data_IF_067899948858
#
_entry.id   IF_067899948858
#
_cell.length_a   1.000
_cell.length_b   1.000
_cell.length_c   1.000
_cell.angle_alpha   90.00
_cell.angle_beta   90.00
_cell.angle_gamma   90.00
#
_symmetry.space_group_name_H-M   'P 1'
#
loop_
_entity.id
_entity.type
_entity.pdbx_description
1 polymer ?
#
# COMPACT_ATOMS: atom_id res chain seq x y z
N UNK A 1 -10.08 1.25 21.44
CA UNK A 1 -8.36 1.44 20.52
C UNK A 1 -7.62 -0.21 20.27
N UNK A 2 -7.20 -0.90 19.55
CA UNK A 2 -6.26 -1.91 19.33
C UNK A 2 -5.33 -1.52 19.39
N UNK A 3 -4.35 -2.29 20.28
CA UNK A 3 -2.95 -2.06 20.74
C UNK A 3 -2.50 -2.43 19.18
N UNK A 4 -1.38 -1.28 18.83
CA UNK A 4 -0.39 -1.26 17.48
C UNK A 4 0.71 -2.34 17.94
N UNK A 5 0.70 -3.28 17.52
CA UNK A 5 2.28 -4.22 17.29
C UNK A 5 3.13 -3.86 17.00
N UNK A 6 4.34 -3.07 17.57
CA UNK A 6 5.61 -3.28 16.74
C UNK A 6 5.67 -1.70 16.16
N UNK A 7 6.00 -1.32 15.40
CA UNK A 7 5.87 -0.15 14.51
C UNK A 7 6.33 1.61 14.76
N UNK A 8 7.18 1.23 16.26
CA UNK A 8 7.73 2.13 16.65
C UNK A 8 8.56 3.70 16.10
N UNK A 9 8.92 3.17 15.27
CA UNK A 9 9.73 4.11 14.30
C UNK A 9 8.53 4.63 13.35
N UNK A 10 7.75 4.12 13.05
CA UNK A 10 6.63 4.52 11.96
C UNK A 10 5.73 5.52 12.77
N UNK A 11 5.53 5.23 14.18
CA UNK A 11 4.52 6.09 14.63
C UNK A 11 5.26 7.14 15.45
N UNK A 12 6.45 7.43 15.82
CA UNK A 12 7.29 8.12 16.04
C UNK A 12 7.64 9.23 14.87
N UNK A 13 7.80 9.10 13.80
CA UNK A 13 7.45 9.77 12.37
C UNK A 13 6.23 10.53 12.39
N UNK A 14 5.00 9.77 12.72
CA UNK A 14 3.81 10.09 12.68
C UNK A 14 3.27 10.91 13.39
N UNK A 15 3.62 10.78 14.52
CA UNK A 15 3.60 11.86 15.55
C UNK A 15 4.65 13.28 15.24
N UNK A 16 5.55 13.03 15.25
CA UNK A 16 6.76 14.07 14.48
C UNK A 16 6.47 15.08 13.33
N UNK A 17 5.58 14.23 12.30
CA UNK A 17 5.32 15.19 11.55
C UNK A 17 3.41 15.92 11.78
N UNK A 18 2.96 15.27 12.97
CA UNK A 18 1.59 15.44 13.53
C UNK A 18 1.92 16.92 13.71
N UNK A 19 3.27 17.02 14.93
CA UNK A 19 3.54 17.96 15.70
C UNK A 19 4.23 19.18 15.32
N UNK A 20 4.71 19.23 13.95
CA UNK A 20 5.77 19.87 13.25
C UNK A 20 5.34 21.60 13.27
N UNK A 21 3.90 21.76 13.40
CA UNK A 21 3.71 23.03 13.25
C UNK A 21 3.09 23.78 11.92
N UNK A 22 3.26 22.55 10.80
CA UNK A 22 3.16 23.47 9.42
C UNK A 22 2.52 22.61 8.56
N UNK A 23 2.58 22.92 7.46
CA UNK A 23 1.53 22.04 6.43
C UNK A 23 2.39 20.50 6.19
N UNK A 24 2.11 19.54 5.85
CA UNK A 24 2.50 18.03 5.57
C UNK A 24 2.16 17.73 4.97
N UNK A 25 2.73 16.87 3.80
CA UNK A 25 2.17 15.86 2.82
C UNK A 25 3.08 14.50 3.14
N UNK A 26 2.43 13.54 3.68
CA UNK A 26 3.57 12.20 4.19
C UNK A 26 2.76 11.17 3.40
N UNK A 27 3.55 10.28 2.16
CA UNK A 27 3.29 9.18 1.60
C UNK A 27 3.47 8.08 2.26
N UNK A 28 2.34 7.09 2.61
CA UNK A 28 2.61 5.82 3.06
C UNK A 28 2.19 4.95 2.11
N UNK A 29 3.53 3.97 1.63
CA UNK A 29 3.38 2.57 0.87
C UNK A 29 4.20 1.39 1.67
N UNK A 30 4.21 0.10 0.69
CA UNK A 30 4.76 -0.56 0.98
C UNK A 30 3.51 -2.03 0.60
N UNK A 31 3.99 -3.24 0.82
CA UNK A 31 2.54 -4.69 0.47
C UNK A 31 1.77 -4.55 0.72
N UNK A 32 0.57 -4.49 0.14
CA UNK A 32 -1.04 -4.98 0.65
C UNK A 32 -0.86 -5.61 1.79
N UNK A 33 -1.77 -5.36 2.69
CA UNK A 33 -2.07 -5.98 4.00
C UNK A 33 -0.92 -6.17 5.24
N UNK A 34 0.11 -5.09 5.04
CA UNK A 34 1.07 -4.87 6.01
C UNK A 34 0.17 -4.49 7.25
N UNK A 35 -0.80 -3.27 7.19
CA UNK A 35 -1.43 -3.06 8.10
C UNK A 35 -1.47 -1.65 8.19
N UNK A 36 -1.57 -0.63 7.05
CA UNK A 36 -1.24 0.56 6.36
C UNK A 36 -2.23 1.25 7.22
N UNK A 37 -3.53 0.95 6.68
CA UNK A 37 -4.33 1.60 6.99
C UNK A 37 -5.12 1.53 8.64
N UNK A 38 -4.27 0.27 8.75
CA UNK A 38 -4.73 0.00 10.56
C UNK A 38 -3.78 1.53 11.13
N UNK A 39 -2.45 1.12 11.06
CA UNK A 39 -1.65 2.17 11.14
C UNK A 39 -2.26 3.38 11.44
N UNK A 40 -2.83 3.98 10.20
CA UNK A 40 -2.93 5.53 10.82
C UNK A 40 -4.17 5.75 11.04
N UNK A 41 -5.33 4.84 10.91
CA UNK A 41 -6.75 4.92 11.99
C UNK A 41 -6.89 4.96 13.08
N UNK A 42 -5.49 3.80 13.98
CA UNK A 42 -5.24 3.88 15.29
C UNK A 42 -4.30 5.05 15.89
N UNK A 43 -3.50 5.74 14.78
CA UNK A 43 -2.46 6.73 15.72
C UNK A 43 -3.65 8.10 15.55
N UNK A 44 -4.13 8.25 14.58
CA UNK A 44 -4.97 9.50 14.20
C UNK A 44 -6.43 9.61 14.65
N UNK A 45 -7.01 8.64 15.70
CA UNK A 45 -8.51 8.14 15.66
C UNK A 45 -9.13 9.11 16.00
N UNK A 46 -8.76 10.18 16.80
CA UNK A 46 -9.02 11.36 17.19
C UNK A 46 -9.04 12.44 16.75
N UNK A 47 -8.42 12.77 15.22
CA UNK A 47 -7.60 13.82 15.20
C UNK A 47 -8.02 14.10 13.79
N UNK A 48 -8.88 13.00 12.58
CA UNK A 48 -8.89 12.54 11.98
C UNK A 48 -10.31 13.42 11.10
N UNK A 49 -9.86 14.44 10.94
CA UNK A 49 -11.09 15.69 10.40
C UNK A 49 -11.82 14.76 8.72
N UNK A 50 -11.10 14.37 8.30
CA UNK A 50 -11.40 13.42 6.65
C UNK A 50 -10.60 12.03 6.47
N UNK A 51 -11.46 11.22 6.28
CA UNK A 51 -11.04 9.98 5.81
C UNK A 51 -12.11 9.71 4.15
N UNK A 52 -10.79 9.40 3.23
CA UNK A 52 -11.52 8.72 1.68
C UNK A 52 -10.73 7.42 1.61
N UNK A 53 -11.36 6.37 1.00
CA UNK A 53 -10.95 5.54 0.81
C UNK A 53 -11.08 5.08 -0.97
N UNK A 54 -9.99 5.13 -2.04
CA UNK A 54 -10.63 4.88 -3.12
C UNK A 54 -10.89 3.41 -3.94
N UNK A 55 -11.96 3.58 -4.95
CA UNK A 55 -12.65 2.45 -5.26
C UNK A 55 -11.75 1.45 -5.64
N UNK A 56 -11.86 0.06 -5.90
CA UNK A 56 -11.09 -0.59 -6.25
C UNK A 56 -11.16 -0.36 -7.98
N UNK A 57 -10.11 -0.43 -8.80
CA UNK A 57 -10.39 -0.53 -10.00
C UNK A 57 -11.35 -1.57 -10.60
N UNK A 58 -11.35 -2.72 -10.20
CA UNK A 58 -11.98 -3.82 -10.65
C UNK A 58 -12.93 -4.03 -9.76
N UNK A 59 -14.63 -4.10 -10.74
CA UNK A 59 -15.97 -4.23 -10.00
C UNK A 59 -15.64 -6.04 -10.75
N UNK A 60 -16.86 -6.80 -10.33
CA UNK A 60 -16.79 -7.92 -10.83
C UNK A 60 -17.76 -7.64 -12.14
N UNK A 61 -18.54 -6.47 -12.65
CA UNK A 61 -19.42 -6.57 -13.65
C UNK A 61 -18.83 -5.61 -14.74
N UNK A 62 -17.98 -4.36 -14.35
CA UNK A 62 -17.27 -3.38 -14.69
C UNK A 62 -15.68 -3.23 -14.68
N UNK A 63 -15.56 -2.28 -15.20
CA UNK A 63 -14.12 -1.37 -14.73
C UNK A 63 -14.95 0.22 -14.11
N UNK A 64 -14.85 0.27 -12.88
CA UNK A 64 -15.07 1.48 -12.22
C UNK A 64 -14.61 3.04 -12.71
N UNK A 65 -15.35 3.69 -12.83
CA UNK A 65 -15.16 5.34 -13.94
C UNK A 65 -14.95 6.11 -12.95
N UNK A 66 -14.36 7.36 -13.51
CA UNK A 66 -14.40 8.39 -12.96
C UNK A 66 -15.60 9.02 -12.33
N UNK A 67 -16.33 8.99 -12.83
CA UNK A 67 -17.78 8.92 -12.36
C UNK A 67 -17.93 8.44 -11.12
N UNK A 68 -18.07 7.22 -10.69
CA UNK A 68 -18.19 6.30 -9.64
C UNK A 68 -17.00 7.10 -8.53
N UNK A 69 -15.62 7.01 -8.63
CA UNK A 69 -14.59 7.68 -7.89
C UNK A 69 -14.92 8.84 -7.15
N UNK A 70 -15.59 10.39 -8.11
CA UNK A 70 -15.84 11.32 -8.03
C UNK A 70 -17.26 11.19 -6.94
N UNK A 71 -18.02 10.10 -7.15
CA UNK A 71 -19.68 10.16 -6.24
C UNK A 71 -18.73 9.44 -5.03
N UNK A 72 -18.25 8.63 -4.93
CA UNK A 72 -17.46 7.52 -3.42
C UNK A 72 -16.53 9.03 -2.57
N UNK A 73 -16.38 9.84 -3.33
CA UNK A 73 -15.34 10.89 -3.27
C UNK A 73 -16.36 11.82 -2.27
N UNK A 74 -17.75 12.50 -3.02
CA UNK A 74 -18.75 12.73 -2.62
C UNK A 74 -19.29 12.37 -1.59
N UNK A 75 -19.66 11.35 -1.31
CA UNK A 75 -20.16 10.72 0.02
C UNK A 75 -19.31 10.45 1.02
N UNK A 76 -17.84 10.78 1.01
CA UNK A 76 -17.30 10.34 1.92
C UNK A 76 -17.11 11.92 2.61
N UNK A 77 -17.58 13.13 1.68
CA UNK A 77 -17.58 14.35 2.15
C UNK A 77 -18.47 14.65 2.95
N UNK A 78 -19.76 14.03 2.24
CA UNK A 78 -21.01 14.37 3.12
C UNK A 78 -21.02 13.47 4.68
N UNK A 79 -20.75 12.18 4.37
CA UNK A 79 -20.47 11.79 5.72
C UNK A 79 -19.55 12.16 6.69
N UNK A 80 -18.73 13.34 6.52
CA UNK A 80 -18.15 13.82 7.37
C UNK A 80 -18.63 15.40 7.64
N UNK A 81 -19.64 15.44 7.15
CA UNK A 81 -20.77 17.22 7.91
C UNK A 81 -20.63 18.14 6.72
N UNK A 82 -19.93 17.87 5.20
CA UNK A 82 -20.41 19.18 4.18
C UNK A 82 -21.83 18.90 3.73
N UNK A 83 -22.45 20.29 3.84
CA UNK A 83 -23.79 20.55 3.08
C UNK A 83 -23.69 21.29 2.13
N UNK A 84 -24.90 21.37 1.48
CA UNK A 84 -25.07 22.78 -0.17
C UNK A 84 -24.37 22.51 -0.97
N UNK A 85 -23.70 21.55 -1.29
CA UNK A 85 -22.86 21.42 -2.83
C UNK A 85 -22.58 20.19 -3.36
N UNK A 86 -23.52 20.39 -5.00
CA UNK A 86 -23.90 19.58 -5.71
C UNK A 86 -22.74 18.31 -5.66
N UNK A 87 -22.87 17.07 -6.20
CA UNK A 87 -22.09 15.97 -6.61
C UNK A 87 -20.75 17.00 -7.69
N UNK A 88 -19.27 16.52 -7.48
CA UNK A 88 -18.28 17.05 -8.63
C UNK A 88 -18.59 16.42 -9.64
N UNK A 89 -18.09 16.90 -10.79
CA UNK A 89 -17.96 16.29 -12.31
C UNK A 89 -16.49 16.35 -12.55
N UNK A 90 -15.32 16.97 -11.72
CA UNK A 90 -14.42 16.58 -11.45
C UNK A 90 -13.26 16.34 -10.59
N UNK A 91 -11.77 15.83 -10.84
CA UNK A 91 -11.14 16.25 -9.14
C UNK A 91 -10.65 17.21 -9.07
N UNK A 92 -10.57 18.29 -9.98
CA UNK A 92 -10.65 19.74 -9.49
C UNK A 92 -11.75 20.54 -8.38
N UNK A 93 -13.00 20.00 -9.10
CA UNK A 93 -14.34 20.00 -8.22
C UNK A 93 -14.21 19.79 -7.02
N UNK A 94 -13.97 18.34 -7.31
CA UNK A 94 -13.71 17.54 -5.88
C UNK A 94 -13.05 17.77 -4.71
N UNK A 95 -11.62 18.33 -5.52
CA UNK A 95 -10.20 18.69 -4.10
C UNK A 95 -10.87 19.93 -3.94
N UNK A 96 -11.29 21.17 -4.58
CA UNK A 96 -12.19 22.69 -4.04
C UNK A 96 -13.34 22.44 -2.90
N UNK A 97 -13.90 21.10 -3.21
CA UNK A 97 -15.45 20.91 -2.01
C UNK A 97 -14.35 20.15 -0.95
N UNK A 98 -13.24 19.85 -0.65
CA UNK A 98 -12.60 19.13 0.46
C UNK A 98 -11.94 20.51 1.16
N UNK A 99 -11.12 21.62 -0.29
CA UNK A 99 -10.92 22.99 0.43
C UNK A 99 -11.88 23.12 1.18
N UNK A 100 -12.89 23.78 1.01
CA UNK A 100 -13.97 24.98 1.32
C UNK A 100 -14.52 23.79 2.94
N UNK A 101 -14.83 22.01 2.85
CA UNK A 101 -14.60 21.37 3.74
C UNK A 101 -14.27 21.89 5.11
N UNK A 102 -12.49 21.86 4.76
CA UNK A 102 -11.60 22.10 5.57
C UNK A 102 -11.49 23.11 6.37
N UNK A 103 -11.72 24.48 5.21
CA UNK A 103 -11.79 25.82 5.77
C UNK A 103 -13.28 25.52 6.57
N UNK A 104 -14.19 25.20 6.65
CA UNK A 104 -15.19 25.72 7.37
C UNK A 104 -15.42 24.64 9.22
N UNK A 105 -14.64 23.62 8.73
CA UNK A 105 -14.46 22.39 10.14
C UNK A 105 -13.18 23.51 10.82
N UNK A 106 -12.40 24.36 10.17
CA UNK A 106 -11.16 25.10 10.61
C UNK A 106 -11.58 25.26 12.07
N UNK A 107 -11.02 24.56 13.11
CA UNK A 107 -11.36 25.32 14.79
C UNK A 107 -9.95 25.76 15.28
N UNK A 108 -8.82 25.73 14.41
CA UNK A 108 -7.34 25.72 14.99
C UNK A 108 -6.30 24.97 15.26
N UNK A 109 -7.50 24.05 15.44
CA UNK A 109 -6.40 22.48 16.03
C UNK A 109 -6.11 21.75 14.47
N UNK A 110 -5.03 20.51 14.73
CA UNK A 110 -4.25 19.77 13.65
C UNK A 110 -5.45 18.75 13.00
N UNK A 111 -5.31 19.23 11.40
CA UNK A 111 -6.70 18.78 10.91
C UNK A 111 -5.31 17.65 10.06
N UNK A 112 -6.27 16.41 10.51
CA UNK A 112 -5.38 15.28 9.63
C UNK A 112 -6.60 14.74 8.71
N UNK A 113 -5.73 14.52 7.39
CA UNK A 113 -7.01 14.07 6.49
C UNK A 113 -5.99 12.76 5.58
N UNK A 114 -6.77 12.04 5.88
CA UNK A 114 -6.40 10.56 5.33
C UNK A 114 -6.92 10.57 3.96
N UNK A 115 -6.56 9.59 2.69
CA UNK A 115 -6.68 9.69 1.55
C UNK A 115 -5.94 7.57 1.16
N UNK A 116 -6.46 7.06 1.56
CA UNK A 116 -6.15 5.68 1.49
C UNK A 116 -6.55 4.85 -0.11
N UNK A 117 -5.85 3.99 -0.38
CA UNK A 117 -5.56 3.79 -2.07
C UNK A 117 -5.59 4.61 -3.06
N UNK A 118 -4.59 5.75 -2.69
CA UNK A 118 -4.53 6.90 -3.70
C UNK A 118 -4.15 6.58 -5.24
N UNK A 119 -3.57 4.91 -5.66
CA UNK A 119 -3.45 4.76 -7.06
C UNK A 119 -4.64 4.28 -7.43
N UNK A 120 -5.91 4.26 -6.87
CA UNK A 120 -6.81 3.73 -7.67
C UNK A 120 -7.86 5.03 -8.01
N UNK A 121 -8.12 5.91 -7.37
CA UNK A 121 -8.36 6.75 -8.18
C UNK A 121 -7.95 7.75 -9.25
N UNK A 122 -6.92 7.44 -9.52
CA UNK A 122 -5.86 8.04 -10.64
C UNK A 122 -6.22 7.30 -11.93
N UNK A 123 -7.62 7.31 -12.37
CA UNK A 123 -8.19 6.27 -13.68
C UNK A 123 -7.72 7.26 -15.13
N UNK A 124 -7.81 6.50 -15.94
CA UNK A 124 -7.36 7.10 -17.73
C UNK A 124 -7.78 8.31 -17.78
N UNK A 125 -7.21 9.22 -17.97
CA UNK A 125 -7.21 10.41 -18.30
C UNK A 125 -8.49 11.20 -17.20
N UNK A 126 -8.63 10.90 -16.07
CA UNK A 126 -9.09 11.46 -14.61
C UNK A 126 -8.69 12.98 -14.43
N UNK A 127 -7.32 13.83 -14.60
CA UNK A 127 -6.86 14.48 -14.11
C UNK A 127 -6.88 14.67 -12.72
N UNK A 128 -6.40 13.37 -12.18
CA UNK A 128 -6.28 13.54 -10.65
C UNK A 128 -5.42 13.57 -10.06
N UNK A 129 -3.89 13.39 -10.47
CA UNK A 129 -2.94 13.80 -10.24
C UNK A 129 -2.53 15.48 -10.03
N UNK A 130 -3.15 15.83 -11.17
CA UNK A 130 -3.68 18.00 -11.63
C UNK A 130 -3.96 18.10 -10.79
N UNK A 131 -5.02 17.47 -10.52
CA UNK A 131 -5.98 18.25 -9.18
C UNK A 131 -5.05 17.91 -7.84
N UNK A 132 -4.32 16.86 -7.54
CA UNK A 132 -4.20 16.66 -5.98
C UNK A 132 -3.03 18.01 -6.12
N UNK A 133 -2.12 17.65 -7.38
CA UNK A 133 -1.04 18.88 -7.52
C UNK A 133 -1.59 20.44 -7.01
N UNK A 134 -2.69 20.58 -7.90
CA UNK A 134 -3.15 21.85 -7.86
C UNK A 134 -3.73 22.52 -6.20
N UNK A 135 -4.69 21.49 -5.40
CA UNK A 135 -4.96 21.46 -4.13
C UNK A 135 -4.09 21.16 -3.07
N UNK A 136 -2.71 20.56 -3.15
CA UNK A 136 -1.46 21.17 -2.51
C UNK A 136 -0.78 21.82 -2.55
N UNK A 137 -0.36 22.92 -4.26
CA UNK A 137 0.58 23.85 -4.18
C UNK A 137 -0.25 25.30 -4.36
N UNK A 138 -1.77 25.03 -4.37
CA UNK A 138 -2.31 26.55 -4.29
C UNK A 138 -3.18 26.34 -3.11
N UNK A 139 -3.10 25.69 -2.02
CA UNK A 139 -3.82 25.78 -1.16
C UNK A 139 -3.23 25.24 0.16
N UNK A 140 -3.14 23.58 0.06
CA UNK A 140 -2.95 22.72 1.05
C UNK A 140 -1.67 23.29 2.07
N UNK A 141 -0.33 23.28 1.08
CA UNK A 141 1.26 23.98 1.64
C UNK A 141 0.91 25.04 2.99
N UNK A 142 0.10 26.02 2.16
CA UNK A 142 -0.36 27.14 3.46
C UNK A 142 -0.65 27.23 4.41
N UNK A 143 -1.76 25.87 4.43
CA UNK A 143 -1.85 25.46 5.89
C UNK A 143 -1.14 24.80 7.10
N UNK A 144 -0.65 25.78 8.20
CA UNK A 144 0.04 25.51 8.75
C UNK A 144 -0.88 24.29 10.09
N UNK A 145 -1.69 24.36 9.94
CA UNK A 145 -2.85 22.65 10.99
C UNK A 145 -3.10 21.71 10.04
N UNK A 146 -2.83 21.50 8.59
CA UNK A 146 -3.03 20.52 7.67
C UNK A 146 -1.72 19.43 7.85
N UNK A 147 -2.14 18.53 8.04
CA UNK A 147 -1.65 17.07 7.52
C UNK A 147 -2.65 15.95 6.75
N UNK A 148 -2.04 15.75 5.06
CA UNK A 148 -2.41 15.09 4.54
C UNK A 148 -1.32 14.12 4.41
N UNK A 149 -2.28 13.04 4.43
CA UNK A 149 -1.36 11.29 4.63
C UNK A 149 -2.31 10.42 3.32
N UNK A 150 -1.40 10.74 2.53
CA UNK A 150 -1.72 9.45 1.31
C UNK A 150 -0.98 7.86 1.34
N UNK A 151 -1.88 7.37 1.12
CA UNK A 151 -1.77 5.65 0.79
C UNK A 151 -1.88 5.09 -0.22
N UNK A 152 -1.22 4.35 -0.72
CA UNK A 152 -1.36 3.12 -1.55
C UNK A 152 -0.62 1.23 -1.09
N UNK A 153 -1.21 0.64 -1.77
CA UNK A 153 -1.05 -0.58 -1.80
C UNK A 153 -0.02 -0.75 -3.22
N UNK A 154 -0.34 -0.30 -4.73
CA UNK A 154 0.51 -0.15 -5.54
C UNK A 154 1.95 0.71 -5.57
N UNK A 155 2.40 0.25 -4.91
CA UNK A 155 3.76 0.82 -4.33
C UNK A 155 4.50 1.62 -5.90
N UNK A 156 4.54 0.49 -6.64
CA UNK A 156 5.03 1.24 -8.00
C UNK A 156 4.84 2.17 -8.59
N UNK A 157 3.15 2.78 -8.31
CA UNK A 157 2.58 3.82 -8.83
C UNK A 157 2.99 4.80 -7.96
N UNK A 158 3.09 5.14 -6.91
CA UNK A 158 3.32 5.56 -5.41
C UNK A 158 4.36 6.04 -5.42
N UNK A 159 5.77 5.50 -5.89
CA UNK A 159 6.97 5.22 -6.28
C UNK A 159 7.49 6.68 -8.02
N UNK A 160 6.33 6.15 -8.61
CA UNK A 160 6.48 6.79 -10.27
C UNK A 160 5.60 8.17 -10.16
N UNK A 161 4.48 8.30 -9.71
CA UNK A 161 3.52 9.50 -9.78
C UNK A 161 3.76 10.03 -8.60
N UNK A 162 4.16 10.05 -7.53
CA UNK A 162 4.08 10.35 -6.28
C UNK A 162 5.37 10.97 -5.69
N UNK A 163 6.23 9.86 -5.65
CA UNK A 163 7.69 10.00 -4.56
C UNK A 163 8.56 10.80 -6.11
N UNK A 164 8.82 9.75 -6.86
CA UNK A 164 9.85 10.54 -8.05
C UNK A 164 9.03 11.12 -9.26
N UNK A 165 7.91 11.69 -8.64
CA UNK A 165 7.55 12.89 -9.59
C UNK A 165 7.93 14.08 -10.54
N UNK A 166 8.12 13.44 -11.86
CA UNK A 166 8.87 14.94 -12.38
C UNK A 166 8.14 16.02 -12.77
N UNK A 167 6.90 16.57 -12.22
CA UNK A 167 5.80 17.45 -12.59
C UNK A 167 5.30 18.16 -11.23
N UNK A 168 4.79 18.80 -11.11
CA UNK A 168 4.59 19.79 -9.72
C UNK A 168 4.40 19.46 -8.46
N UNK A 169 4.46 17.72 -8.57
CA UNK A 169 4.46 17.25 -7.06
C UNK A 169 5.63 16.78 -6.80
N UNK A 170 7.02 16.78 -7.75
CA UNK A 170 8.22 17.12 -7.32
C UNK A 170 8.64 17.74 -6.23
N UNK A 171 9.31 17.09 -5.09
CA UNK A 171 10.04 17.54 -3.69
C UNK A 171 8.86 18.28 -2.83
N UNK A 172 7.58 17.92 -3.11
CA UNK A 172 6.45 18.28 -2.08
C UNK A 172 5.78 17.40 -1.06
N UNK A 173 6.62 16.37 -0.83
CA UNK A 173 6.28 15.40 -0.33
C UNK A 173 7.03 15.60 0.94
N UNK A 174 6.69 15.62 2.03
CA UNK A 174 7.58 16.28 3.84
C UNK A 174 8.02 15.03 4.04
N UNK A 175 7.36 13.95 3.93
CA UNK A 175 7.39 13.02 4.60
C UNK A 175 7.53 11.60 3.77
N UNK A 176 8.01 10.44 3.74
CA UNK A 176 7.93 9.10 3.43
C UNK A 176 7.89 7.86 4.33
N UNK A 177 7.29 6.76 4.40
CA UNK A 177 7.53 5.82 5.13
C UNK A 177 6.97 4.63 4.31
N UNK A 178 8.26 4.01 4.25
CA UNK A 178 7.80 2.45 3.73
C UNK A 178 7.41 1.46 4.99
N UNK A 179 5.92 0.95 4.64
CA UNK A 179 5.83 -0.05 5.86
C UNK A 179 6.45 -1.38 5.08
N UNK A 180 6.84 -1.99 5.78
CA UNK A 180 7.53 -3.59 5.62
C UNK A 180 6.69 -3.89 6.37
N UNK A 181 6.62 -5.59 5.89
CA UNK A 181 5.95 -6.70 7.13
C UNK A 181 6.97 -6.69 8.85
N UNK A 182 5.99 -7.31 9.22
CA UNK A 182 6.60 -7.84 10.38
C UNK A 182 7.83 -8.18 10.93
N UNK A 183 8.91 -7.43 11.71
CA UNK A 183 10.06 -8.35 12.10
C UNK A 183 9.95 -9.96 12.78
N UNK A 184 10.71 -10.23 12.73
CA UNK A 184 10.48 -11.70 13.90
C UNK A 184 10.42 -11.31 15.27
N UNK A 185 11.10 -10.20 15.77
CA UNK A 185 10.40 -10.00 16.85
C UNK A 185 8.83 -8.99 17.29
N UNK A 186 8.83 -8.64 15.88
CA UNK A 186 7.34 -7.96 16.06
C UNK A 186 6.12 -8.99 16.15
N UNK A 187 6.19 -10.44 14.59
CA UNK A 187 5.45 -11.39 14.69
C UNK A 187 5.80 -12.19 16.16
N UNK A 188 6.57 -12.48 17.39
CA UNK A 188 6.74 -12.87 18.55
C UNK A 188 5.72 -12.24 19.54
N UNK A 189 5.73 -10.95 19.35
CA UNK A 189 5.08 -9.82 20.29
C UNK A 189 3.42 -9.78 19.76
N UNK A 190 3.24 -10.07 18.54
CA UNK A 190 1.75 -9.94 17.88
C UNK A 190 1.07 -11.45 17.99
N UNK A 191 1.66 -12.23 18.20
CA UNK A 191 1.10 -13.76 18.35
C UNK A 191 1.09 -13.59 20.33
N UNK A 192 1.95 -13.10 20.83
CA UNK A 192 2.25 -13.10 22.35
C UNK A 192 0.51 -12.36 22.64
N UNK A 193 0.77 -11.41 22.18
CA UNK A 193 -0.68 -9.99 22.82
C UNK A 193 -2.00 -11.06 21.31
N UNK A 194 -2.02 -12.16 20.91
CA UNK A 194 -3.03 -13.25 20.94
C UNK A 194 -3.20 -14.23 21.44
N UNK A 195 -2.30 -14.52 22.69
CA UNK A 195 -2.30 -15.78 23.57
C UNK A 195 -1.81 -16.93 22.84
N UNK A 196 -1.01 -16.54 21.58
CA UNK A 196 -0.67 -17.95 21.02
C UNK A 196 0.76 -17.89 20.84
N UNK A 197 0.49 -19.30 21.88
CA UNK A 197 2.01 -19.57 22.64
C UNK A 197 2.73 -20.65 21.25
N UNK A 198 3.72 -20.05 21.07
CA UNK A 198 4.77 -20.65 19.87
C UNK A 198 5.95 -20.31 20.22
N UNK A 199 6.97 -21.75 20.55
CA UNK A 199 8.51 -21.83 20.07
C UNK A 199 8.92 -20.51 19.01
N UNK A 200 10.33 -19.83 19.78
CA UNK A 200 11.29 -19.40 18.58
C UNK A 200 10.97 -19.82 17.19
N UNK A 201 11.27 -21.11 17.14
CA UNK A 201 11.50 -22.07 16.04
C UNK A 201 10.50 -21.97 14.68
N UNK A 202 9.12 -22.03 15.63
CA UNK A 202 7.91 -22.34 15.17
C UNK A 202 7.53 -21.05 14.35
N UNK A 203 8.32 -20.01 15.21
CA UNK A 203 7.57 -18.63 14.64
C UNK A 203 8.45 -18.30 13.41
N UNK A 204 9.89 -18.69 13.25
CA UNK A 204 10.36 -18.43 12.08
C UNK A 204 10.06 -19.27 11.01
N UNK A 205 9.09 -20.68 10.96
CA UNK A 205 8.40 -21.16 10.12
C UNK A 205 7.37 -20.56 9.42
N UNK A 206 6.57 -19.81 10.78
CA UNK A 206 5.00 -19.39 10.49
C UNK A 206 5.69 -18.23 9.70
N UNK A 207 6.86 -17.23 10.02
CA UNK A 207 7.39 -16.10 8.99
C UNK A 207 7.75 -16.93 7.36
N UNK A 208 8.37 -17.83 7.55
CA UNK A 208 8.65 -18.34 6.26
C UNK A 208 7.62 -18.59 5.37
N UNK A 209 6.24 -18.58 5.53
CA UNK A 209 5.00 -19.56 4.90
C UNK A 209 4.25 -18.04 4.77
N UNK A 210 4.27 -16.88 6.06
CA UNK A 210 3.72 -15.89 6.18
C UNK A 210 3.82 -14.33 5.71
N UNK A 211 5.48 -14.48 5.38
CA UNK A 211 6.19 -13.71 5.28
C UNK A 211 5.99 -12.28 5.86
N UNK A 212 5.74 -12.61 7.36
CA UNK A 212 5.65 -11.40 8.23
C UNK A 212 4.25 -10.77 7.97
N UNK A 213 3.52 -11.01 7.43
CA UNK A 213 1.99 -10.04 6.74
C UNK A 213 0.96 -10.22 8.02
N UNK A 214 0.93 -8.93 9.34
CA UNK A 214 -0.46 -8.94 9.98
C UNK A 214 -1.31 -9.59 9.53
N UNK A 215 -1.91 -9.66 8.66
CA UNK A 215 -3.37 -10.00 8.00
C UNK A 215 -3.13 -11.43 8.10
N UNK A 216 -2.65 -12.23 7.34
CA UNK A 216 -2.20 -13.58 7.96
C UNK A 216 -2.15 -13.93 8.85
N UNK A 217 -1.59 -13.32 9.68
CA UNK A 217 -1.14 -13.65 11.18
C UNK A 217 -2.57 -13.90 12.00
N UNK A 218 -3.91 -12.85 12.13
CA UNK A 218 -4.59 -12.89 12.50
C UNK A 218 -5.27 -13.75 11.93
N UNK A 219 -5.36 -15.00 11.56
CA UNK A 219 -5.95 -15.76 11.55
C UNK A 219 -5.48 -17.50 11.26
N UNK A 220 -4.44 -17.14 12.86
CA UNK A 220 -4.40 -18.06 13.58
C UNK A 220 -5.30 -18.34 14.77
N UNK A 221 -5.50 -19.51 14.96
CA UNK A 221 -5.96 -19.86 16.01
C UNK A 221 -5.23 -20.45 17.70
N UNK A 222 -5.52 -19.55 18.43
CA UNK A 222 -4.62 -20.47 19.75
C UNK A 222 -4.67 -21.41 20.08
N UNK A 223 -5.71 -22.36 19.91
CA UNK A 223 -5.89 -23.67 19.96
C UNK A 223 -5.24 -24.33 19.57
N UNK A 224 -4.51 -24.39 17.96
CA UNK A 224 -4.44 -25.37 17.59
C UNK A 224 -2.31 -24.92 17.29
N UNK A 225 -1.93 -26.34 16.80
CA UNK A 225 -0.36 -25.94 16.75
C UNK A 225 -0.11 -25.24 15.39
N UNK A 226 1.14 -25.07 14.91
CA UNK A 226 1.82 -24.85 14.07
C UNK A 226 1.45 -25.22 12.72
N UNK A 227 1.25 -26.35 12.76
CA UNK A 227 0.89 -27.43 11.68
C UNK A 227 -0.48 -27.29 11.31
N UNK A 228 -1.49 -27.48 12.36
CA UNK A 228 -2.77 -27.39 12.31
C UNK A 228 -3.41 -26.27 11.63
N UNK A 229 -2.65 -24.97 12.10
CA UNK A 229 -3.26 -23.85 11.56
C UNK A 229 -2.91 -23.57 9.88
N UNK A 230 -1.41 -24.09 9.76
CA UNK A 230 -1.45 -23.80 8.28
C UNK A 230 -2.04 -25.00 7.27
N UNK A 231 -2.62 -26.11 7.30
CA UNK A 231 -3.20 -27.00 6.96
C UNK A 231 -4.68 -26.38 7.08
N UNK A 232 -5.36 -25.85 8.30
CA UNK A 232 -6.56 -25.39 8.03
C UNK A 232 -6.45 -23.75 7.08
N UNK A 233 -5.63 -23.31 7.40
CA UNK A 233 -5.56 -22.14 6.31
C UNK A 233 -5.34 -21.80 4.81
N UNK A 234 -4.60 -23.38 4.28
CA UNK A 234 -4.13 -23.55 3.28
C UNK A 234 -4.68 -24.55 2.13
N UNK A 235 -4.94 -25.42 3.14
CA UNK A 235 -5.08 -26.78 2.36
C UNK A 235 -6.80 -27.37 2.64
N UNK A 236 -7.39 -26.95 4.21
CA UNK A 236 -8.90 -27.41 3.94
C UNK A 236 -9.35 -26.94 2.88
N UNK A 237 -10.43 -27.87 2.89
CA UNK A 237 -11.90 -27.43 1.98
C UNK A 237 -12.24 -26.17 1.84
N UNK A 238 -12.09 -25.58 3.24
CA UNK A 238 -12.66 -24.22 2.93
C UNK A 238 -11.56 -23.04 3.60
N UNK A 239 -10.20 -23.53 3.05
CA UNK A 239 -9.07 -22.68 3.45
C UNK A 239 -9.14 -21.58 3.12
N UNK A 240 -9.07 -20.80 3.63
CA UNK A 240 -8.86 -18.60 3.91
C UNK A 240 -8.19 -18.33 3.01
N UNK A 241 -6.79 -19.05 2.84
CA UNK A 241 -5.91 -18.31 1.95
C UNK A 241 -5.40 -19.55 0.91
N UNK A 242 -6.30 -20.20 0.85
CA UNK A 242 -5.78 -21.19 -0.50
C UNK A 242 -5.70 -20.41 -1.85
N UNK A 243 -6.43 -19.56 -2.17
CA UNK A 243 -6.34 -19.14 -3.22
C UNK A 243 -6.10 -17.67 -3.37
N UNK A 244 -5.25 -17.31 -1.83
CA UNK A 244 -4.34 -15.85 -1.62
C UNK A 244 -3.75 -15.31 -3.09
N UNK A 245 -2.66 -16.55 -3.30
CA UNK A 245 -1.88 -15.89 -4.32
C UNK A 245 -2.46 -15.36 -5.36
N UNK A 246 -3.50 -16.17 -5.90
CA UNK A 246 -4.34 -15.51 -7.34
C UNK A 246 -4.78 -14.21 -7.07
N UNK A 247 -5.61 -14.04 -6.05
CA UNK A 247 -6.29 -13.16 -5.17
C UNK A 247 -5.63 -11.69 -5.22
N UNK A 248 -4.17 -11.91 -4.56
CA UNK A 248 -3.12 -10.74 -4.41
C UNK A 248 -2.77 -10.58 -5.62
N UNK A 249 -2.18 -11.21 -6.42
CA UNK A 249 -1.69 -10.92 -7.83
C UNK A 249 -2.18 -10.34 -8.39
N UNK A 250 -3.70 -10.50 -8.91
CA UNK A 250 -4.76 -9.75 -9.55
C UNK A 250 -5.51 -8.40 -8.84
N UNK A 251 -4.96 -8.30 -7.51
CA UNK A 251 -5.43 -6.96 -7.31
C UNK A 251 -3.99 -5.92 -7.40
N UNK A 252 -3.61 -6.22 -7.46
CA UNK A 252 -1.68 -5.51 -7.58
C UNK A 252 -1.48 -5.20 -9.07
N UNK A 253 -1.43 -5.89 -9.65
CA UNK A 253 -0.94 -6.01 -11.44
C UNK A 253 -1.99 -6.31 -12.33
N UNK A 254 -1.69 -5.31 -13.15
CA UNK A 254 -2.51 -5.55 -14.79
C UNK A 254 -2.28 -6.52 -15.34
N UNK A 255 -1.46 -7.50 -15.15
CA UNK A 255 -0.68 -8.48 -15.81
C UNK A 255 -0.43 -9.42 -14.77
N UNK A 256 -1.47 -9.79 -14.32
CA UNK A 256 -1.10 -10.92 -12.71
C UNK A 256 -0.58 -12.20 -13.62
N UNK A 257 -1.33 -12.92 -14.23
CA UNK A 257 -0.88 -14.21 -14.38
C UNK A 257 0.89 -14.40 -14.98
N UNK A 258 1.20 -13.16 -15.39
CA UNK A 258 2.75 -13.02 -15.97
C UNK A 258 3.57 -12.62 -14.89
N UNK A 259 2.99 -12.03 -14.06
CA UNK A 259 3.59 -11.44 -12.89
C UNK A 259 3.59 -13.15 -12.14
N UNK A 260 2.47 -13.66 -12.15
CA UNK A 260 2.56 -14.77 -11.50
C UNK A 260 3.33 -15.76 -12.22
N UNK A 261 3.74 -16.32 -13.18
CA UNK A 261 4.48 -17.06 -14.07
C UNK A 261 6.08 -16.64 -13.63
N UNK A 262 6.62 -15.64 -13.81
CA UNK A 262 7.95 -15.09 -13.54
C UNK A 262 8.12 -15.22 -12.14
N UNK A 263 7.15 -15.45 -10.92
CA UNK A 263 7.25 -15.47 -9.85
C UNK A 263 7.61 -17.46 -9.65
N UNK A 264 6.84 -17.97 -10.10
CA UNK A 264 6.74 -19.91 -10.11
C UNK A 264 8.11 -20.04 -11.23
N UNK A 265 8.38 -19.45 -12.36
CA UNK A 265 9.73 -19.51 -12.88
C UNK A 265 10.70 -19.62 -11.52
N UNK A 266 11.07 -17.91 -10.94
CA UNK A 266 12.42 -17.88 -9.96
C UNK A 266 12.33 -19.09 -8.83
N UNK A 267 11.22 -18.93 -8.08
CA UNK A 267 10.78 -20.12 -7.32
C UNK A 267 11.75 -21.62 -7.42
N UNK A 268 12.05 -21.79 -8.56
CA UNK A 268 12.73 -23.12 -8.87
C UNK A 268 14.03 -22.58 -8.44
N UNK A 269 14.33 -21.32 -8.89
CA UNK A 269 16.14 -21.49 -8.53
C UNK A 269 16.49 -19.90 -7.89
N UNK A 270 17.15 -20.41 -6.51
CA UNK A 270 17.73 -19.62 -5.64
C UNK A 270 18.38 -18.93 -6.13
N UNK A 271 19.65 -19.35 -7.26
CA UNK A 271 20.17 -18.09 -8.06
C UNK A 271 19.90 -17.35 -8.68
N UNK A 272 18.74 -17.26 -8.76
CA UNK A 272 17.53 -16.63 -9.72
C UNK A 272 17.99 -16.66 -10.71
N UNK A 273 17.97 -15.43 -12.01
CA UNK A 273 18.09 -15.68 -13.43
C UNK A 273 18.51 -14.29 -13.85
N UNK A 274 19.14 -14.09 -14.90
CA UNK A 274 19.51 -12.63 -15.45
C UNK A 274 18.04 -12.62 -16.27
N UNK A 275 17.79 -11.57 -16.56
CA UNK A 275 16.68 -10.79 -17.33
C UNK A 275 16.33 -11.39 -18.49
N UNK A 276 17.41 -11.85 -19.57
CA UNK A 276 17.32 -12.62 -21.09
C UNK A 276 16.81 -14.30 -20.37
N UNK A 277 17.23 -14.48 -19.64
CA UNK A 277 16.89 -16.13 -19.13
C UNK A 277 15.77 -16.55 -18.60
N UNK A 278 15.22 -15.56 -17.93
CA UNK A 278 13.62 -15.18 -16.95
C UNK A 278 12.65 -14.97 -18.55
N UNK A 279 13.11 -14.06 -19.56
CA UNK A 279 11.98 -13.45 -20.17
C UNK A 279 12.20 -15.21 -21.52
N UNK A 280 12.90 -16.00 -21.36
CA UNK A 280 13.11 -17.09 -22.20
C UNK A 280 12.13 -17.84 -22.05
N UNK A 281 12.59 -18.20 -20.59
CA UNK A 281 12.10 -19.03 -19.54
C UNK A 281 10.11 -18.83 -19.55
N UNK A 282 9.83 -17.56 -19.32
CA UNK A 282 8.91 -17.10 -19.40
C UNK A 282 7.84 -17.16 -20.77
N UNK A 283 8.78 -17.20 -21.65
CA UNK A 283 8.12 -17.00 -23.35
C UNK A 283 7.60 -15.86 -23.40
N UNK A 284 8.58 -14.76 -22.69
CA UNK A 284 7.89 -13.36 -22.35
C UNK A 284 9.29 -12.36 -23.61
N UNK A 285 8.89 -11.42 -24.19
CA UNK A 285 9.81 -10.56 -25.34
C UNK A 285 10.33 -9.52 -24.09
N UNK A 286 11.61 -9.51 -24.50
CA UNK A 286 12.45 -8.50 -23.86
C UNK A 286 12.05 -7.50 -23.92
N UNK A 287 10.76 -6.72 -23.23
CA UNK A 287 10.50 -5.38 -24.15
C UNK A 287 10.35 -4.45 -23.38
N UNK A 288 10.27 -3.27 -23.26
CA UNK A 288 9.68 -2.05 -22.25
C UNK A 288 8.54 -2.79 -20.93
N UNK A 289 7.64 -3.34 -21.74
CA UNK A 289 6.57 -4.03 -20.85
C UNK A 289 7.10 -4.65 -20.16
N UNK A 290 7.83 -5.83 -20.32
CA UNK A 290 8.67 -6.68 -19.42
C UNK A 290 9.55 -5.88 -18.29
N UNK A 291 10.21 -5.19 -19.05
CA UNK A 291 10.99 -4.39 -17.69
C UNK A 291 10.35 -3.62 -16.61
N UNK A 292 8.50 -3.41 -17.13
CA UNK A 292 8.00 -2.42 -16.20
C UNK A 292 7.48 -3.45 -15.37
N UNK A 293 7.13 -4.56 -15.57
CA UNK A 293 6.36 -5.69 -14.71
C UNK A 293 7.65 -6.22 -13.83
N UNK A 294 8.83 -6.76 -13.57
CA UNK A 294 9.99 -6.72 -13.08
C UNK A 294 10.28 -5.50 -12.46
N UNK A 295 10.09 -4.39 -12.45
CA UNK A 295 9.93 -3.21 -11.78
C UNK A 295 8.87 -2.96 -10.75
N UNK A 296 7.72 -3.10 -11.08
CA UNK A 296 6.57 -3.73 -10.23
C UNK A 296 6.42 -4.41 -9.23
N UNK A 297 7.38 -5.32 -9.66
CA UNK A 297 7.31 -6.67 -8.80
C UNK A 297 8.54 -6.77 -7.57
N UNK A 298 9.54 -5.52 -8.06
CA UNK A 298 10.85 -5.48 -7.34
C UNK A 298 10.15 -4.40 -6.56
N UNK A 299 9.01 -3.50 -6.54
CA UNK A 299 9.02 -2.12 -5.47
C UNK A 299 8.17 -2.59 -4.89
N UNK A 300 7.32 -3.74 -5.49
CA UNK A 300 5.91 -4.54 -4.42
C UNK A 300 6.87 -5.61 -3.62
N UNK A 301 7.87 -5.44 -3.32
CA UNK A 301 8.81 -6.67 -2.53
C UNK A 301 8.95 -7.45 -2.84
N UNK A 302 8.22 -8.42 -4.38
CA UNK A 302 8.93 -9.35 -4.84
C UNK A 302 9.69 -10.35 -5.26
N UNK A 303 10.18 -9.53 -5.32
CA UNK A 303 11.82 -9.66 -6.44
C UNK A 303 12.69 -8.67 -5.52
N UNK A 304 14.04 -9.49 -5.88
CA UNK A 304 15.25 -8.52 -5.45
C UNK A 304 15.68 -8.58 -6.53
N UNK A 305 16.79 -7.46 -7.03
CA UNK A 305 17.96 -7.81 -8.01
C UNK A 305 19.58 -7.59 -7.49
N UNK A 306 19.79 -7.85 -7.94
CA UNK A 306 21.00 -8.07 -7.71
C UNK A 306 22.37 -8.47 -8.27
N UNK A 307 23.57 -8.29 -8.24
CA UNK A 307 24.82 -8.91 -9.07
C UNK A 307 25.84 -9.52 -8.42
N UNK A 308 26.10 -10.96 -8.56
CA UNK A 308 26.27 -11.76 -7.63
C UNK A 308 28.37 -11.51 -7.45
N UNK A 309 28.53 -11.98 -6.41
CA UNK A 309 30.12 -11.03 -6.21
C UNK A 309 30.92 -11.86 -7.04
N UNK A 310 31.78 -10.51 -7.36
CA UNK A 310 33.07 -10.84 -8.61
C UNK A 310 32.34 -10.92 -10.21
N UNK A 311 31.09 -10.76 -10.70
CA UNK A 311 30.64 -10.59 -11.53
C UNK A 311 30.49 -8.85 -12.18
N UNK A 312 30.33 -8.99 -13.43
CA UNK A 312 30.21 -7.55 -13.71
C UNK A 312 28.58 -7.20 -13.58
N UNK A 313 28.27 -5.70 -13.97
CA UNK A 313 26.69 -5.66 -13.76
C UNK A 313 25.81 -5.98 -15.20
N UNK A 314 26.56 -6.40 -16.40
CA UNK A 314 25.53 -7.52 -17.06
C UNK A 314 25.28 -8.67 -16.45
N UNK A 315 25.45 -9.72 -15.41
CA UNK A 315 25.20 -10.25 -15.17
C UNK A 315 24.34 -10.46 -13.55
N UNK A 316 23.65 -8.76 -13.79
CA UNK A 316 22.74 -9.05 -12.72
C UNK A 316 21.49 -9.86 -13.07
N UNK A 317 20.97 -10.31 -11.83
CA UNK A 317 20.32 -11.40 -11.78
C UNK A 317 18.92 -11.18 -10.76
N UNK A 318 17.58 -11.37 -11.30
CA UNK A 318 16.26 -11.21 -10.45
C UNK A 318 16.54 -12.76 -9.43
N UNK A 319 16.12 -12.48 -8.48
CA UNK A 319 15.44 -13.52 -7.21
C UNK A 319 14.31 -13.41 -6.56
N UNK A 320 13.40 -14.23 -5.81
CA UNK A 320 12.46 -14.07 -5.04
C UNK A 320 13.21 -13.61 -3.75
N UNK A 321 12.41 -12.26 -3.40
CA UNK A 321 13.12 -11.56 -1.92
C UNK A 321 13.39 -12.37 -1.19
N UNK A 322 11.70 -13.57 -0.55
CA UNK A 322 11.69 -14.18 0.65
C UNK A 322 11.84 -15.41 0.32
#
# INVERSE_FOLDING_TARGET
MCEIIGRKYEIAELKRYYNSGRAEFVAIYGRRRVGKTFLINEVFHDDMIFHHTGLSPYDRQRRVSLKDQLQNFYFSLIRHGMEGMAQPKSWMEAFFMLERFLETSDNGSRQVVFIDELPWMDTARSGFLTALEAFWNGWGNTRHNLMLIVCGSATSWMLDNLINNKGGLYGRLTGEIKLYPFTLKECEDFYHSRNIQMSRYNIVQAYMILGGIPFYMNFFNPSLSLAQNIDALFFSRNAKLGDEFNRLFNSIFDHAEECMDIIRILGKRHAGYTRQELAEKAKMIPNGGFTKMLKALISSDFLIKYVPFGSSNREERYKLKD
#
